data_IF_741160322899
#
_entry.id   IF_741160322899
#
_cell.length_a   1.000
_cell.length_b   1.000
_cell.length_c   1.000
_cell.angle_alpha   90.00
_cell.angle_beta   90.00
_cell.angle_gamma   90.00
#
_symmetry.space_group_name_H-M   'P 1'
#
loop_
_entity.id
_entity.type
_entity.pdbx_description
1 polymer ?
#
# COMPACT_ATOMS: atom_id res chain seq x y z
N UNK A 1 -8.94 12.80 -4.94
CA UNK A 1 -7.63 14.07 -4.83
C UNK A 1 -6.27 12.85 -4.26
N UNK A 2 -5.30 13.23 -5.48
CA UNK A 2 -4.06 12.70 -5.57
C UNK A 2 -3.04 13.25 -4.48
N UNK A 3 -2.29 12.60 -4.07
CA UNK A 3 -1.13 13.21 -3.96
C UNK A 3 0.41 12.31 -3.44
N UNK A 4 1.77 12.94 -3.79
CA UNK A 4 2.74 12.07 -3.88
C UNK A 4 3.11 11.05 -2.25
N UNK A 5 3.83 9.81 -2.44
CA UNK A 5 4.33 9.64 -1.34
C UNK A 5 5.62 11.01 -0.86
N UNK A 6 5.65 10.92 0.67
CA UNK A 6 6.08 11.65 1.33
C UNK A 6 7.48 11.19 1.57
N UNK A 7 7.84 9.63 1.19
CA UNK A 7 9.54 9.85 1.29
C UNK A 7 9.91 9.77 -0.05
N UNK A 8 9.11 9.39 -1.19
CA UNK A 8 9.49 9.65 -2.61
C UNK A 8 8.45 10.34 -3.40
N UNK A 9 8.52 11.48 -2.80
CA UNK A 9 8.38 12.89 -3.88
C UNK A 9 8.38 12.97 -5.38
N UNK A 10 9.18 12.42 -5.84
CA UNK A 10 9.89 12.26 -7.21
C UNK A 10 10.05 11.06 -8.12
N UNK A 11 9.07 9.75 -7.40
CA UNK A 11 8.85 8.58 -7.37
C UNK A 11 7.40 8.83 -9.02
N UNK A 12 7.87 7.99 -9.62
CA UNK A 12 6.41 7.71 -10.57
C UNK A 12 5.25 7.16 -9.63
N UNK A 13 5.15 7.43 -8.75
CA UNK A 13 3.89 6.60 -7.89
C UNK A 13 3.07 7.71 -7.38
N UNK A 14 1.73 7.37 -7.07
CA UNK A 14 0.77 8.54 -6.60
C UNK A 14 -0.38 7.83 -5.79
N UNK A 15 -0.91 8.46 -4.55
CA UNK A 15 -1.74 7.92 -4.02
C UNK A 15 -3.11 8.64 -4.15
N UNK A 16 -4.09 7.75 -4.48
CA UNK A 16 -5.60 8.76 -4.71
C UNK A 16 -5.66 8.43 -3.60
N UNK A 17 -6.85 9.37 -2.72
CA UNK A 17 -7.73 9.65 -1.84
C UNK A 17 -8.83 9.47 -1.97
N UNK A 18 -9.52 8.26 -1.29
CA UNK A 18 -10.89 8.74 -1.36
C UNK A 18 -11.32 8.65 -0.12
N UNK A 19 -11.14 8.45 0.89
CA UNK A 19 -11.47 9.07 2.36
C UNK A 19 -10.32 8.55 3.31
N UNK A 20 -8.94 9.67 2.99
CA UNK A 20 -7.91 9.12 3.88
C UNK A 20 -7.52 7.92 3.69
N UNK A 21 -7.30 7.66 5.42
CA UNK A 21 -6.15 6.62 5.64
C UNK A 21 -7.27 5.52 5.48
N UNK A 22 -8.73 5.61 5.45
CA UNK A 22 -9.28 5.06 5.46
C UNK A 22 -9.93 4.11 4.22
N UNK A 23 -9.77 4.93 3.21
CA UNK A 23 -9.74 4.01 2.03
C UNK A 23 -9.31 4.88 0.71
N UNK A 24 -7.69 4.54 0.54
CA UNK A 24 -6.97 5.10 -0.68
C UNK A 24 -6.42 3.89 -1.31
N UNK A 25 -5.46 4.47 -2.59
CA UNK A 25 -4.99 3.01 -3.08
C UNK A 25 -3.08 3.69 -3.35
N UNK A 26 -2.84 3.19 -3.89
CA UNK A 26 -1.40 2.93 -4.65
C UNK A 26 -1.01 2.66 -6.12
N UNK A 27 -1.31 3.85 -6.92
CA UNK A 27 -0.99 3.95 -8.38
C UNK A 27 0.46 3.81 -8.67
N UNK A 28 1.65 2.86 -8.83
CA UNK A 28 2.74 2.90 -9.32
C UNK A 28 2.46 2.65 -11.18
N UNK A 29 3.17 3.69 -11.14
CA UNK A 29 3.00 4.11 -12.78
C UNK A 29 1.86 4.03 -13.30
N UNK A 30 1.34 3.19 -14.19
CA UNK A 30 -0.20 3.41 -14.32
C UNK A 30 -1.17 2.47 -13.58
N UNK A 31 -0.55 1.58 -12.92
CA UNK A 31 -0.95 0.55 -12.23
C UNK A 31 -1.23 0.45 -10.83
N UNK A 32 -2.53 0.22 -10.48
CA UNK A 32 -3.04 0.09 -8.87
C UNK A 32 -2.85 -1.24 -8.03
N UNK A 33 -1.55 -1.00 -7.50
CA UNK A 33 -0.47 -2.09 -6.57
C UNK A 33 -0.76 -2.45 -5.44
N UNK A 34 -1.55 -2.01 -4.25
CA UNK A 34 -2.10 -1.55 -3.15
C UNK A 34 -3.11 -0.63 -2.62
N UNK A 35 -3.83 -0.96 -2.04
CA UNK A 35 -4.89 -0.57 -1.67
C UNK A 35 -5.05 -0.80 -0.28
N UNK A 36 -5.86 0.67 0.36
CA UNK A 36 -6.52 0.24 1.76
C UNK A 36 -7.92 0.72 1.52
N UNK A 37 -8.74 -0.27 1.87
CA UNK A 37 -10.62 -0.26 1.35
C UNK A 37 -11.11 -0.78 2.22
N UNK A 38 -12.05 0.29 3.27
CA UNK A 38 -12.11 -0.10 4.85
C UNK A 38 -11.62 0.05 5.76
N UNK A 39 -10.04 0.61 5.96
CA UNK A 39 -8.75 0.27 6.50
C UNK A 39 -8.55 -1.12 6.77
N UNK A 40 -8.22 -1.64 5.21
CA UNK A 40 -7.81 -3.06 5.16
C UNK A 40 -6.68 -3.20 3.93
N UNK A 41 -5.93 -2.93 4.88
CA UNK A 41 -4.73 -2.92 3.57
C UNK A 41 -4.44 -3.88 2.73
N UNK A 42 -4.25 -4.32 1.65
CA UNK A 42 -4.17 -4.87 0.15
C UNK A 42 -3.18 -4.72 -0.54
N UNK A 43 -1.97 -5.88 -0.77
CA UNK A 43 -0.88 -5.48 -1.49
C UNK A 43 -1.21 -6.95 -2.96
N UNK A 44 -1.62 -5.62 -4.47
CA UNK A 44 -2.17 -6.78 -5.72
C UNK A 44 -0.60 -7.24 -6.18
N UNK A 45 0.34 -6.99 -6.15
CA UNK A 45 1.32 -7.32 -6.53
C UNK A 45 2.22 -7.00 -5.80
N UNK A 46 3.98 -7.40 -6.46
CA UNK A 46 4.98 -6.85 -6.13
C UNK A 46 5.92 -6.28 -7.31
N UNK A 47 5.37 -6.63 -8.72
CA UNK A 47 6.05 -6.50 -9.69
C UNK A 47 7.68 -5.73 -9.70
N UNK A 48 7.91 -4.83 -10.17
CA UNK A 48 9.76 -4.38 -10.34
C UNK A 48 10.03 -3.87 -8.67
N UNK A 49 11.46 -3.91 -9.57
CA UNK A 49 12.34 -3.16 -7.79
C UNK A 49 11.41 -2.36 -7.75
N UNK A 50 11.49 -1.33 -8.43
CA UNK A 50 10.72 0.15 -8.35
C UNK A 50 9.26 0.60 -7.92
N UNK A 51 8.92 -0.44 -8.47
CA UNK A 51 7.33 -0.52 -7.74
C UNK A 51 7.48 -1.19 -5.97
N UNK A 52 8.63 -2.19 -5.94
CA UNK A 52 8.82 -2.88 -4.36
C UNK A 52 8.93 -1.50 -3.59
N UNK A 53 9.67 -0.20 -4.35
CA UNK A 53 10.29 0.80 -3.32
C UNK A 53 8.94 1.65 -2.88
N UNK A 54 7.98 1.56 -4.02
CA UNK A 54 6.68 2.48 -3.88
C UNK A 54 6.23 1.77 -2.75
N UNK A 55 5.71 0.40 -2.73
CA UNK A 55 4.91 -0.27 -2.08
C UNK A 55 5.79 -0.05 -0.56
N UNK A 56 6.96 -0.19 -0.19
CA UNK A 56 7.62 0.39 1.07
C UNK A 56 7.25 1.29 1.49
N UNK A 57 7.75 2.53 1.09
CA UNK A 57 6.68 3.95 1.27
C UNK A 57 5.83 3.90 1.63
N UNK A 58 4.68 3.47 0.98
CA UNK A 58 2.95 3.89 1.30
C UNK A 58 2.82 2.45 2.05
N UNK A 59 3.21 1.47 2.17
CA UNK A 59 2.82 0.48 3.69
C UNK A 59 3.59 1.16 5.13
N UNK A 60 4.75 1.88 5.25
CA UNK A 60 5.19 3.09 6.05
C UNK A 60 4.34 3.75 6.51
N UNK A 61 3.90 4.97 5.43
CA UNK A 61 3.21 6.10 5.42
C UNK A 61 1.84 5.81 5.92
N UNK A 62 1.16 4.53 5.26
CA UNK A 62 -0.26 4.30 5.20
C UNK A 62 -1.02 3.50 6.40
N UNK A 63 0.25 2.42 6.58
CA UNK A 63 -0.57 1.55 7.74
C UNK A 63 0.72 1.19 8.63
N UNK A 64 1.67 1.81 8.52
CA UNK A 64 3.04 1.99 9.62
C UNK A 64 3.05 0.10 9.90
N UNK A 65 3.66 -0.15 8.48
CA UNK A 65 4.53 -1.67 8.68
C UNK A 65 5.53 -1.83 7.70
N UNK A 66 6.22 -2.75 8.06
CA UNK A 66 7.54 -2.82 7.24
C UNK A 66 6.92 -3.68 5.88
N UNK A 67 7.87 -3.21 4.44
CA UNK A 67 7.96 -3.86 3.08
C UNK A 67 7.73 -5.31 3.57
N UNK A 68 8.86 -6.02 4.27
CA UNK A 68 8.56 -7.58 4.84
C UNK A 68 7.38 -8.10 5.39
N UNK A 69 6.39 -7.48 6.07
CA UNK A 69 5.28 -7.28 6.38
C UNK A 69 4.36 -7.58 5.03
N UNK A 70 4.35 -6.46 4.68
CA UNK A 70 3.57 -6.00 3.06
C UNK A 70 4.00 -7.48 2.21
N UNK A 71 5.56 -7.75 1.93
CA UNK A 71 5.79 -9.23 1.28
C UNK A 71 5.16 -10.00 1.61
N UNK A 72 5.43 -10.54 2.80
CA UNK A 72 4.34 -11.76 3.65
C UNK A 72 2.69 -11.48 3.18
N UNK A 73 2.35 -10.54 3.40
CA UNK A 73 0.54 -10.33 3.61
C UNK A 73 0.40 -10.84 1.60
N UNK A 74 1.59 -10.17 1.01
CA UNK A 74 1.15 -10.33 -0.35
C UNK A 74 1.29 -12.54 -0.53
N UNK A 75 2.55 -12.94 -0.44
CA UNK A 75 2.73 -14.43 -0.50
C UNK A 75 1.36 -15.43 -0.25
N UNK A 76 1.49 -15.09 1.63
CA UNK A 76 0.06 -15.81 2.09
C UNK A 76 -1.15 -15.52 1.80
N UNK A 77 -1.83 -14.01 0.60
CA UNK A 77 -3.03 -13.84 0.62
C UNK A 77 -3.94 -13.43 1.51
N UNK A 78 -3.06 -12.39 2.22
CA UNK A 78 -3.84 -11.79 3.64
C UNK A 78 -4.05 -10.62 3.69
N UNK A 79 -4.88 -9.99 4.38
CA UNK A 79 -5.30 -8.94 4.24
C UNK A 79 -4.55 -8.48 5.73
N UNK A 80 -4.61 -7.04 6.06
CA UNK A 80 -4.29 -6.33 7.60
C UNK A 80 -4.69 -4.90 7.83
N UNK A 81 -5.22 -5.15 9.07
CA UNK A 81 -5.88 -3.88 9.47
C UNK A 81 -5.29 -2.91 9.70
N UNK A 82 -5.38 -1.81 9.16
CA UNK A 82 -4.40 -0.81 9.62
C UNK A 82 -4.82 -0.09 11.38
N UNK A 83 -5.53 -0.47 11.75
CA UNK A 83 -5.92 0.50 13.09
C UNK A 83 -5.89 -0.79 13.83
N UNK A 84 -6.06 -2.17 14.08
CA UNK A 84 -5.99 -2.97 14.59
C UNK A 84 -5.33 -3.78 15.07
N UNK A 85 -4.10 -4.12 13.75
CA UNK A 85 -3.24 -4.71 13.37
C UNK A 85 -3.41 -6.49 13.12
N UNK A 86 -4.79 -6.82 12.83
CA UNK A 86 -5.75 -7.92 12.32
C UNK A 86 -5.28 -8.25 11.20
N UNK A 87 -4.69 -9.73 10.89
CA UNK A 87 -4.89 -10.19 10.15
C UNK A 87 -5.77 -11.32 9.62
N UNK A 88 -6.25 -11.26 8.13
CA UNK A 88 -7.37 -12.07 7.87
C UNK A 88 -7.00 -12.59 6.22
N UNK A 89 -7.57 -13.67 5.93
CA UNK A 89 -7.10 -14.58 4.45
C UNK A 89 -8.50 -13.40 3.53
N UNK A 90 -7.81 -13.13 2.46
CA UNK A 90 -8.56 -12.06 1.79
C UNK A 90 -9.90 -13.28 0.55
#
# INVERSE_FOLDING_TARGET
MEKKLSQMPYAQAKVRLLSGFYHNELISYQTTVAAVREGWLYIYGLYSATTRKHISAYVKEYANISYQLAKELYEKKMKYNIYTGEVAPI
#
